data_IF_390701290151
#
_entry.id   IF_390701290151
#
_cell.length_a   1.000
_cell.length_b   1.000
_cell.length_c   1.000
_cell.angle_alpha   90.00
_cell.angle_beta   90.00
_cell.angle_gamma   90.00
#
_symmetry.space_group_name_H-M   'P 1'
#
loop_
_entity.id
_entity.type
_entity.pdbx_description
1 polymer ?
#
# COMPACT_ATOMS: atom_id res chain seq x y z
N UNK A 1 20.35 -1.71 1.72
CA UNK A 1 19.54 -1.61 1.74
C UNK A 1 18.27 -1.04 3.02
N UNK A 2 18.89 -1.66 4.63
CA UNK A 2 17.92 -0.93 5.34
C UNK A 2 18.34 0.37 5.76
N UNK A 3 19.38 1.10 5.01
CA UNK A 3 19.71 2.22 5.75
C UNK A 3 18.45 2.98 5.05
N UNK A 4 18.33 2.82 3.71
CA UNK A 4 16.95 4.49 3.20
C UNK A 4 15.77 3.62 3.34
N UNK A 5 15.32 2.71 3.86
CA UNK A 5 14.13 2.38 4.11
C UNK A 5 14.04 3.40 5.59
N UNK A 6 15.01 3.23 6.26
CA UNK A 6 15.03 4.67 7.45
C UNK A 6 14.79 6.02 7.63
N UNK A 7 14.81 6.20 6.12
CA UNK A 7 15.00 7.72 5.57
C UNK A 7 13.82 7.68 5.54
N UNK A 8 12.48 6.94 5.05
CA UNK A 8 11.26 7.02 4.92
C UNK A 8 10.55 7.13 6.30
N UNK A 9 10.53 6.73 7.57
CA UNK A 9 10.75 6.68 8.62
C UNK A 9 11.06 7.78 9.71
N UNK A 10 11.80 8.39 8.32
CA UNK A 10 12.50 10.20 9.49
C UNK A 10 14.00 9.78 10.33
N UNK A 11 14.16 8.65 10.52
CA UNK A 11 15.90 8.29 11.20
C UNK A 11 16.55 8.54 10.54
N UNK A 12 17.26 9.22 11.32
CA UNK A 12 18.85 10.13 10.99
C UNK A 12 18.71 10.84 10.69
N UNK A 13 17.08 12.11 10.57
CA UNK A 13 16.53 13.42 10.71
C UNK A 13 16.48 13.79 12.13
N UNK A 14 16.29 15.49 11.78
CA UNK A 14 15.61 16.24 13.17
C UNK A 14 14.91 15.71 13.36
N UNK A 15 14.45 15.22 14.86
CA UNK A 15 13.06 15.44 15.82
C UNK A 15 11.78 15.48 14.51
N UNK A 16 11.69 16.69 14.14
CA UNK A 16 10.57 17.38 13.33
C UNK A 16 9.93 16.33 12.58
N UNK A 17 10.91 15.60 11.08
CA UNK A 17 10.42 15.20 10.62
C UNK A 17 10.08 13.42 10.61
N UNK A 18 10.60 13.11 11.98
CA UNK A 18 9.94 11.06 12.69
C UNK A 18 8.88 11.17 12.95
N UNK A 19 7.98 12.98 13.17
CA UNK A 19 6.69 12.93 13.73
C UNK A 19 5.54 12.24 13.35
N UNK A 20 5.24 12.68 11.49
CA UNK A 20 4.26 12.43 10.75
C UNK A 20 4.50 10.76 10.49
N UNK A 21 5.60 9.94 10.00
CA UNK A 21 5.54 8.88 10.04
C UNK A 21 4.75 7.72 11.30
N UNK A 22 5.29 8.17 12.43
CA UNK A 22 4.97 8.02 13.47
C UNK A 22 3.51 7.96 14.28
N UNK A 23 3.01 9.04 14.19
CA UNK A 23 1.47 9.64 14.00
C UNK A 23 0.66 8.80 13.36
N UNK A 24 0.86 8.53 11.87
CA UNK A 24 0.10 8.26 10.76
C UNK A 24 -0.03 6.46 11.59
N UNK A 25 1.31 6.06 11.63
CA UNK A 25 1.55 4.41 12.35
C UNK A 25 0.63 4.31 13.62
N UNK A 26 0.87 5.16 14.63
CA UNK A 26 0.05 5.11 16.06
C UNK A 26 -1.27 4.76 15.76
N UNK A 27 -1.58 5.83 14.52
CA UNK A 27 -3.16 6.10 14.12
C UNK A 27 -3.59 4.86 13.42
N UNK A 28 -3.00 4.35 12.76
CA UNK A 28 -3.54 3.19 12.11
C UNK A 28 -3.04 2.24 12.96
N UNK A 29 -2.66 1.96 14.06
CA UNK A 29 -2.23 0.57 15.22
C UNK A 29 -3.50 0.95 16.14
N UNK A 30 -3.94 2.37 16.73
CA UNK A 30 -5.23 2.30 17.74
C UNK A 30 -6.50 1.50 17.44
N UNK A 31 -6.77 1.62 16.49
CA UNK A 31 -8.55 0.94 15.76
C UNK A 31 -8.20 -0.67 16.00
N UNK A 32 -6.34 -1.58 16.00
CA UNK A 32 -6.57 -2.50 16.31
C UNK A 32 -6.55 -2.75 17.34
N UNK A 33 -5.97 -1.66 18.49
CA UNK A 33 -5.57 -2.49 19.50
C UNK A 33 -7.13 -2.08 20.30
N UNK A 34 -7.63 -1.36 20.14
CA UNK A 34 -9.46 -1.11 20.14
C UNK A 34 -10.03 -2.27 19.98
N UNK A 35 -10.40 -3.22 18.72
CA UNK A 35 -10.63 -4.40 18.58
C UNK A 35 -10.21 -5.60 19.91
N UNK A 36 -9.00 -5.84 19.67
CA UNK A 36 -8.52 -6.58 20.50
C UNK A 36 -8.82 -6.38 21.94
N UNK A 37 -9.18 -4.59 22.32
CA UNK A 37 -9.61 -5.09 23.45
C UNK A 37 -11.28 -5.16 23.82
N UNK A 38 -11.83 -4.77 22.25
CA UNK A 38 -13.42 -5.46 22.73
C UNK A 38 -13.76 -6.90 22.89
N UNK A 39 -12.55 -7.39 21.80
CA UNK A 39 -12.36 -9.24 22.13
C UNK A 39 -12.55 -9.85 23.00
N UNK A 40 -11.14 -9.59 23.98
CA UNK A 40 -10.93 -9.69 25.06
C UNK A 40 -11.83 -9.40 26.25
N UNK A 41 -12.24 -8.40 26.17
CA UNK A 41 -13.76 -7.71 27.30
C UNK A 41 -14.82 -8.49 26.69
N UNK A 42 -15.16 -8.54 25.62
CA UNK A 42 -16.43 -9.46 25.44
C UNK A 42 -16.46 -10.91 25.58
N UNK A 43 -15.21 -11.59 25.54
CA UNK A 43 -15.37 -13.09 25.18
C UNK A 43 -15.62 -12.96 23.61
N UNK A 44 -15.78 -12.32 23.05
CA UNK A 44 -15.61 -12.96 21.38
C UNK A 44 -15.07 -14.21 21.12
N UNK A 45 -15.78 -15.07 20.54
CA UNK A 45 -14.87 -16.52 20.03
C UNK A 45 -14.28 -15.66 18.50
N UNK A 46 -14.37 -14.87 18.05
CA UNK A 46 -13.85 -14.65 16.85
C UNK A 46 -13.56 -13.09 16.94
N UNK A 47 -12.08 -12.60 15.65
CA UNK A 47 -11.78 -11.46 15.32
C UNK A 47 -13.24 -10.44 14.49
N UNK A 48 -14.17 -9.62 15.34
CA UNK A 48 -15.16 -8.70 14.21
C UNK A 48 -14.51 -8.42 13.03
N UNK A 49 -13.13 -8.42 12.24
CA UNK A 49 -12.83 -7.65 11.59
C UNK A 49 -11.49 -8.90 11.11
N UNK A 50 -11.71 -9.50 9.54
CA UNK A 50 -10.71 -9.95 9.22
C UNK A 50 -8.96 -9.11 8.78
N UNK A 51 -8.01 -9.31 9.12
CA UNK A 51 -6.77 -8.84 8.81
C UNK A 51 -6.64 -8.06 7.40
N UNK A 52 -7.54 -8.91 6.56
CA UNK A 52 -7.15 -8.34 5.28
C UNK A 52 -8.15 -7.10 5.13
N UNK A 53 -9.48 -7.17 5.56
CA UNK A 53 -10.17 -6.16 5.88
C UNK A 53 -9.95 -4.85 6.56
N UNK A 54 -9.19 -5.10 8.08
CA UNK A 54 -8.51 -4.19 8.72
C UNK A 54 -7.74 -3.33 7.62
N UNK A 55 -7.11 -3.49 6.70
CA UNK A 55 -6.20 -2.59 5.91
C UNK A 55 -6.60 -1.97 4.97
N UNK A 56 -8.37 -2.33 4.29
CA UNK A 56 -8.96 -1.43 4.00
C UNK A 56 -9.70 -0.36 4.53
N UNK A 57 -9.97 -0.60 5.74
CA UNK A 57 -10.70 0.31 6.73
C UNK A 57 -9.13 1.40 7.11
N UNK A 58 -8.44 1.17 6.98
CA UNK A 58 -7.33 2.27 7.47
C UNK A 58 -6.21 2.87 6.24
N UNK A 59 -6.95 2.62 4.86
CA UNK A 59 -6.96 3.07 3.95
C UNK A 59 -6.23 4.23 3.00
N UNK A 60 -7.19 5.43 3.99
CA UNK A 60 -6.71 6.52 3.76
C UNK A 60 -5.24 6.89 4.86
N UNK A 61 -5.09 6.01 5.90
CA UNK A 61 -3.83 6.57 6.72
C UNK A 61 -2.54 5.95 5.70
N UNK A 62 -3.07 5.09 5.31
CA UNK A 62 -1.46 3.81 4.42
C UNK A 62 -1.38 4.47 3.16
N UNK A 63 -2.55 5.52 2.80
CA UNK A 63 -2.92 6.16 1.17
C UNK A 63 -1.73 7.43 1.71
N UNK A 64 -1.96 8.17 2.79
CA UNK A 64 -1.16 9.52 3.00
C UNK A 64 0.49 9.35 3.50
N UNK A 65 0.81 7.99 3.64
CA UNK A 65 1.71 7.62 4.25
C UNK A 65 3.06 7.51 3.09
N UNK A 66 2.03 6.81 2.14
CA UNK A 66 2.98 6.75 0.95
C UNK A 66 2.72 7.91 -0.48
N UNK A 67 2.09 9.02 0.29
CA UNK A 67 2.38 9.79 -0.87
C UNK A 67 2.90 10.89 0.10
N UNK A 68 3.06 10.82 1.17
CA UNK A 68 3.84 11.82 1.93
C UNK A 68 5.45 11.34 1.99
N UNK A 69 5.77 9.85 2.26
CA UNK A 69 6.91 9.10 1.55
C UNK A 69 7.85 8.97 0.85
N UNK A 70 6.78 9.14 -0.71
CA UNK A 70 7.00 8.69 -1.88
C UNK A 70 8.36 9.83 -2.27
N UNK A 71 7.40 11.30 -2.00
CA UNK A 71 8.51 12.43 -2.65
C UNK A 71 9.59 12.54 -1.72
N UNK A 72 9.42 12.00 -0.47
CA UNK A 72 10.91 12.21 0.10
C UNK A 72 11.99 11.07 -0.27
N UNK A 73 11.90 9.77 -1.16
CA UNK A 73 12.72 9.36 -1.59
C UNK A 73 12.59 9.46 -3.49
N UNK A 74 12.34 9.97 -3.95
CA UNK A 74 12.34 10.04 -5.09
C UNK A 74 12.16 11.59 -6.02
N UNK A 75 11.96 12.45 -5.26
CA UNK A 75 11.78 13.79 -5.72
C UNK A 75 12.85 14.55 -5.06
N UNK A 76 13.54 14.52 -4.04
CA UNK A 76 14.69 14.68 -3.04
C UNK A 76 15.55 14.65 -4.23
N UNK A 77 16.60 13.84 -4.51
CA UNK A 77 17.63 13.70 -5.42
C UNK A 77 17.69 14.13 -6.30
N UNK A 78 16.51 13.81 -7.13
CA UNK A 78 16.55 14.47 -8.53
C UNK A 78 16.29 16.40 -8.60
N UNK A 79 15.64 17.12 -7.65
CA UNK A 79 15.49 18.07 -7.32
C UNK A 79 17.38 19.01 -6.96
N UNK A 80 18.29 17.97 -6.12
CA UNK A 80 19.00 18.74 -5.87
C UNK A 80 20.36 17.98 -6.74
N UNK A 81 20.29 16.99 -8.03
CA UNK A 81 21.08 16.99 -9.50
C UNK A 81 22.36 15.67 -8.40
N UNK A 82 21.56 15.64 -6.95
CA UNK A 82 22.81 13.99 -6.44
C UNK A 82 22.83 13.21 -7.70
N UNK A 83 21.83 12.72 -8.36
CA UNK A 83 21.88 11.57 -9.33
C UNK A 83 23.38 11.70 -10.15
N UNK A 84 23.55 12.58 -10.56
CA UNK A 84 25.31 12.79 -11.06
C UNK A 84 26.33 12.06 -10.48
N UNK A 85 26.10 12.22 -8.68
CA UNK A 85 27.10 11.66 -8.28
C UNK A 85 27.04 10.57 -7.72
N UNK A 86 25.72 9.70 -8.10
CA UNK A 86 25.66 8.71 -7.66
C UNK A 86 25.92 8.11 -9.43
N UNK A 87 25.72 8.37 -10.12
CA UNK A 87 26.21 7.57 -11.41
C UNK A 87 27.79 7.89 -12.11
N UNK A 88 28.21 8.69 -11.07
CA UNK A 88 29.41 8.91 -11.19
C UNK A 88 30.34 7.43 -10.69
N UNK A 89 29.48 6.90 -10.11
CA UNK A 89 30.15 5.25 -9.61
C UNK A 89 29.17 4.24 -10.59
N UNK A 90 29.91 3.04 -10.45
CA UNK A 90 29.53 2.16 -11.79
C UNK A 90 27.67 1.55 -11.28
N UNK A 91 26.96 2.34 -10.91
CA UNK A 91 25.51 1.83 -10.58
C UNK A 91 24.79 2.43 -11.45
N UNK A 92 24.14 1.68 -12.33
CA UNK A 92 23.01 1.70 -13.25
C UNK A 92 21.74 2.66 -13.21
N UNK A 93 21.08 3.39 -13.72
CA UNK A 93 19.98 4.03 -13.37
C UNK A 93 19.07 3.10 -12.93
N UNK A 94 19.14 1.68 -13.99
CA UNK A 94 17.79 0.83 -13.42
C UNK A 94 18.14 0.10 -12.00
N UNK A 95 19.04 -0.35 -11.49
CA UNK A 95 19.31 -0.22 -9.83
C UNK A 95 18.80 0.50 -9.29
N UNK A 96 19.30 2.13 -9.29
CA UNK A 96 19.21 3.00 -8.65
C UNK A 96 17.25 3.16 -8.65
N UNK A 97 16.45 2.64 -9.58
CA UNK A 97 15.21 2.50 -9.61
C UNK A 97 14.64 1.56 -8.60
N UNK A 98 14.78 0.98 -8.90
CA UNK A 98 14.78 -0.52 -8.51
C UNK A 98 15.11 -0.66 -6.67
N UNK A 99 15.86 -0.02 -6.38
CA UNK A 99 16.51 0.25 -4.47
C UNK A 99 15.64 1.16 -4.27
N UNK A 100 14.94 2.56 -4.76
CA UNK A 100 14.16 3.21 -4.07
C UNK A 100 12.92 2.73 -4.33
N UNK A 101 12.22 2.16 -5.33
CA UNK A 101 10.74 1.35 -5.27
C UNK A 101 10.82 0.30 -4.35
N UNK A 102 11.69 -0.24 -3.91
CA UNK A 102 12.11 -1.77 -3.06
C UNK A 102 12.07 -1.19 -1.73
N UNK A 103 12.96 -0.11 -1.38
CA UNK A 103 13.04 0.82 -0.03
C UNK A 103 11.39 1.87 0.59
N UNK A 104 10.51 1.96 -0.72
CA UNK A 104 9.59 2.67 -0.48
C UNK A 104 8.35 1.13 -0.16
N UNK A 105 8.67 0.28 -1.06
CA UNK A 105 7.79 -1.04 -0.41
C UNK A 105 8.36 -1.72 0.67
N UNK A 106 9.46 -1.69 1.27
CA UNK A 106 9.63 -2.43 2.40
C UNK A 106 9.22 -1.11 3.63
N UNK A 107 9.16 -0.07 3.45
CA UNK A 107 8.54 0.92 4.68
C UNK A 107 6.92 0.54 4.87
N UNK A 108 6.59 0.70 3.28
CA UNK A 108 5.12 0.72 3.55
C UNK A 108 4.44 -0.79 4.40
N UNK A 109 5.14 -2.06 4.13
CA UNK A 109 5.28 -2.92 4.40
C UNK A 109 5.07 -3.66 5.98
N UNK A 110 6.29 -2.67 6.41
CA UNK A 110 6.29 -2.23 7.77
C UNK A 110 5.50 -2.07 8.74
N UNK A 111 4.77 -0.62 7.66
CA UNK A 111 3.24 0.45 8.16
C UNK A 111 2.23 -0.32 8.34
N UNK A 112 2.27 -1.82 7.02
CA UNK A 112 1.08 -2.17 7.02
C UNK A 112 1.13 -3.58 8.05
N UNK A 113 2.19 -3.95 8.21
CA UNK A 113 2.60 -5.44 9.33
C UNK A 113 2.51 -5.02 10.84
N UNK A 114 2.90 -3.77 11.02
CA UNK A 114 2.85 -3.60 12.74
C UNK A 114 0.99 -3.79 12.99
N UNK A 115 0.26 -3.02 12.84
CA UNK A 115 -1.30 -3.08 12.81
C UNK A 115 -1.53 -4.35 13.07
N UNK A 116 -1.13 -5.13 11.58
CA UNK A 116 -2.01 -6.62 11.71
C UNK A 116 -1.46 -7.74 12.66
N UNK A 117 0.31 -7.35 12.71
CA UNK A 117 0.60 -8.16 13.94
C UNK A 117 0.21 -7.78 15.33
N UNK A 118 -0.30 -6.77 15.79
CA UNK A 118 -1.11 -6.47 17.06
C UNK A 118 -2.54 -7.56 17.15
N UNK A 119 -2.68 -6.76 15.83
CA UNK A 119 -4.13 -8.06 15.90
C UNK A 119 -4.13 -9.49 15.88
N UNK A 120 -3.23 -9.80 15.49
CA UNK A 120 -2.90 -11.14 15.25
C UNK A 120 -2.76 -11.99 16.86
N UNK A 121 -1.34 -11.04 17.78
CA UNK A 121 -1.16 -11.37 18.81
C UNK A 121 -2.13 -11.10 20.10
N UNK A 122 -3.28 -10.18 19.12
CA UNK A 122 -4.17 -9.80 20.56
C UNK A 122 -5.41 -10.95 20.06
N UNK A 123 -5.13 -11.35 18.97
CA UNK A 123 -6.14 -12.47 18.77
C UNK A 123 -5.80 -14.05 19.57
N UNK A 124 -4.45 -14.12 19.57
CA UNK A 124 -4.17 -15.10 20.40
C UNK A 124 -3.76 -14.97 21.61
N UNK A 125 -3.82 -13.74 22.36
CA UNK A 125 -4.29 -13.14 24.06
C UNK A 125 -5.59 -13.82 24.57
N UNK A 126 -6.51 -13.32 23.36
CA UNK A 126 -7.74 -13.62 23.59
C UNK A 126 -8.27 -15.07 23.35
N UNK A 127 -7.12 -16.19 23.11
CA UNK A 127 -7.29 -17.14 23.24
C UNK A 127 -8.24 -18.22 21.99
N UNK A 128 -8.46 -16.90 21.23
CA UNK A 128 -8.61 -17.66 19.25
C UNK A 128 -7.37 -18.84 19.33
N UNK A 129 -8.59 -19.77 18.24
CA UNK A 129 -7.66 -20.70 17.28
C UNK A 129 -6.69 -20.16 16.44
N UNK A 130 -5.29 -20.65 16.81
CA UNK A 130 -4.38 -20.16 16.20
C UNK A 130 -3.89 -20.85 15.06
N UNK A 131 -4.62 -22.07 14.49
CA UNK A 131 -4.77 -22.51 13.29
C UNK A 131 -5.44 -21.38 12.30
N UNK A 132 -6.65 -21.02 12.32
CA UNK A 132 -7.14 -20.06 11.93
C UNK A 132 -6.55 -18.96 11.51
N UNK A 133 -6.52 -18.10 12.70
CA UNK A 133 -5.73 -17.05 12.83
C UNK A 133 -4.24 -16.75 12.05
N UNK A 134 -3.79 -17.82 12.17
CA UNK A 134 -1.90 -18.31 11.48
C UNK A 134 -2.71 -18.31 9.96
N UNK A 135 -3.64 -18.52 9.67
CA UNK A 135 -3.62 -18.56 7.82
C UNK A 135 -4.38 -17.57 7.81
N UNK A 136 -5.55 -16.91 8.10
CA UNK A 136 -5.80 -15.47 8.08
C UNK A 136 -4.64 -14.21 7.53
N UNK A 137 -4.09 -14.53 8.56
CA UNK A 137 -3.11 -13.24 9.00
C UNK A 137 -1.74 -13.94 7.61
N UNK A 138 -1.50 -14.44 7.41
CA UNK A 138 -0.45 -15.24 6.44
C UNK A 138 -1.20 -14.67 4.80
N UNK A 139 -2.30 -14.80 4.07
CA UNK A 139 -3.18 -14.32 3.41
C UNK A 139 -3.14 -13.43 3.17
N UNK A 140 -3.18 -12.24 4.44
CA UNK A 140 -2.99 -10.55 4.37
C UNK A 140 -1.73 -10.30 4.39
N UNK A 141 -0.51 -10.86 4.80
CA UNK A 141 1.14 -10.42 4.79
C UNK A 141 1.04 -10.72 3.18
N UNK A 142 0.63 -11.54 2.10
CA UNK A 142 1.06 -11.67 0.97
C UNK A 142 0.06 -10.93 0.10
N UNK A 143 -1.14 -10.51 0.72
CA UNK A 143 -1.84 -9.45 -0.35
C UNK A 143 -0.97 -8.30 0.10
N UNK A 144 -0.45 -7.96 1.07
CA UNK A 144 0.14 -6.65 2.06
C UNK A 144 1.37 -6.40 0.78
N UNK A 145 2.21 -7.55 0.51
CA UNK A 145 3.24 -7.42 -0.69
C UNK A 145 2.76 -7.15 -2.19
N UNK A 146 1.47 -7.15 -2.35
CA UNK A 146 1.04 -6.96 -3.65
C UNK A 146 0.22 -5.45 -3.28
N UNK A 147 -0.24 -4.88 -2.61
CA UNK A 147 -0.75 -3.81 -1.86
C UNK A 147 0.55 -2.30 -2.24
N UNK A 148 1.49 -3.42 -0.86
CA UNK A 148 2.62 -2.55 -0.95
C UNK A 148 3.62 -1.95 -2.71
N UNK A 149 3.70 -3.36 -3.10
CA UNK A 149 4.40 -3.14 -4.67
C UNK A 149 3.49 -1.91 -5.47
N UNK A 150 2.26 -2.16 -5.55
CA UNK A 150 1.40 -1.25 -6.53
C UNK A 150 1.64 0.28 -5.96
N UNK A 151 1.49 0.21 -4.11
CA UNK A 151 1.48 1.88 -3.61
C UNK A 151 2.45 2.22 -3.55
N UNK A 152 3.98 1.53 -3.55
CA UNK A 152 5.14 2.27 -4.34
C UNK A 152 5.26 2.31 -5.30
N UNK A 153 4.99 1.75 -6.42
CA UNK A 153 5.52 1.66 -7.89
C UNK A 153 4.52 3.01 -8.16
N UNK A 154 3.03 3.31 -8.55
CA UNK A 154 2.21 4.57 -8.21
C UNK A 154 2.62 5.70 -7.59
N UNK A 155 3.52 5.91 -6.60
CA UNK A 155 3.38 6.85 -5.90
C UNK A 155 5.12 7.68 -6.15
N UNK A 156 5.34 6.55 -6.14
CA UNK A 156 7.22 6.54 -7.12
C UNK A 156 6.99 7.25 -8.04
N UNK A 157 6.35 6.90 -9.12
CA UNK A 157 6.16 7.32 -10.17
C UNK A 157 5.33 8.33 -10.49
N UNK A 158 4.43 8.82 -9.75
CA UNK A 158 3.99 10.42 -9.35
C UNK A 158 5.21 11.59 -9.07
N UNK A 159 5.80 11.01 -7.98
CA UNK A 159 7.04 11.66 -7.61
C UNK A 159 8.25 12.00 -8.24
N UNK A 160 8.32 10.88 -9.42
CA UNK A 160 9.56 10.72 -10.25
C UNK A 160 9.29 12.46 -11.23
N UNK A 161 8.16 12.26 -11.46
CA UNK A 161 8.06 13.06 -12.71
C UNK A 161 7.98 14.51 -12.08
N UNK A 162 6.80 14.37 -10.98
CA UNK A 162 6.68 15.83 -10.08
C UNK A 162 8.16 16.85 -9.44
N UNK A 163 8.72 17.81 -10.08
CA UNK A 163 9.42 18.66 -10.10
C UNK A 163 9.48 19.35 -8.06
N UNK A 164 7.97 19.56 -8.29
CA UNK A 164 7.67 20.09 -6.47
C UNK A 164 6.72 18.68 -5.43
N UNK A 165 7.72 18.96 -4.51
CA UNK A 165 6.67 18.01 -3.42
C UNK A 165 5.69 18.00 -3.09
N UNK A 166 4.85 19.22 -3.35
CA UNK A 166 3.40 19.81 -2.99
C UNK A 166 2.44 19.03 -4.24
N UNK A 167 2.68 18.85 -5.28
CA UNK A 167 2.22 18.44 -6.73
C UNK A 167 2.29 17.15 -6.41
N UNK A 168 3.81 15.97 -5.78
CA UNK A 168 3.83 15.16 -5.93
C UNK A 168 2.85 14.71 -4.79
N UNK A 169 2.71 14.49 -3.31
CA UNK A 169 1.55 14.53 -2.75
C UNK A 169 0.58 14.34 -3.34
N UNK A 170 -0.20 15.84 -3.61
CA UNK A 170 -1.73 16.16 -3.67
C UNK A 170 -1.61 14.96 -5.27
N UNK A 171 -0.96 14.71 -6.15
CA UNK A 171 -1.25 13.59 -7.42
C UNK A 171 -1.33 12.20 -6.67
N UNK A 172 -0.50 12.02 -5.92
CA UNK A 172 -0.60 10.77 -5.49
C UNK A 172 -1.87 11.07 -4.07
N UNK A 173 -2.34 11.52 -3.27
CA UNK A 173 -3.32 11.32 -2.91
C UNK A 173 -4.45 11.60 -4.01
N UNK A 174 -4.76 12.15 -4.83
CA UNK A 174 -6.16 11.84 -6.07
C UNK A 174 -5.78 10.84 -6.58
N UNK A 175 -4.72 9.59 -6.83
CA UNK A 175 -4.71 8.40 -7.37
C UNK A 175 -4.63 7.44 -6.38
N UNK A 176 -4.63 7.66 -5.18
CA UNK A 176 -5.25 6.62 -3.98
C UNK A 176 -6.36 6.66 -3.54
N UNK A 177 -6.48 7.90 -3.35
CA UNK A 177 -7.64 8.40 -2.14
C UNK A 177 -8.78 8.85 -3.04
N UNK A 178 -9.19 9.87 -3.86
CA UNK A 178 -9.97 10.11 -5.20
C UNK A 178 -10.15 9.13 -5.63
N UNK A 179 -9.29 8.48 -6.62
CA UNK A 179 -9.63 7.55 -7.36
C UNK A 179 -10.08 6.41 -7.13
N UNK A 180 -9.78 5.64 -5.71
CA UNK A 180 -10.26 4.70 -4.96
C UNK A 180 -11.74 4.91 -4.16
N UNK A 181 -12.21 6.25 -4.28
CA UNK A 181 -13.95 6.62 -3.85
C UNK A 181 -14.61 6.36 -4.98
N UNK A 182 -14.06 6.93 -6.08
CA UNK A 182 -14.54 7.10 -6.96
C UNK A 182 -15.05 5.57 -7.42
N UNK A 183 -14.45 4.43 -7.49
CA UNK A 183 -14.31 3.19 -8.12
C UNK A 183 -15.07 2.53 -7.04
N UNK A 184 -15.17 2.68 -5.78
CA UNK A 184 -15.78 1.87 -4.41
C UNK A 184 -17.52 2.62 -4.80
N UNK A 185 -17.61 3.93 -5.08
CA UNK A 185 -18.91 4.44 -5.42
C UNK A 185 -19.79 3.96 -6.22
N UNK A 186 -18.79 3.63 -7.66
CA UNK A 186 -19.24 2.62 -8.82
C UNK A 186 -19.51 1.28 -8.41
N UNK A 187 -19.17 0.61 -7.78
CA UNK A 187 -19.04 -0.49 -7.55
C UNK A 187 -20.43 -0.44 -6.09
N UNK A 188 -20.37 0.30 -5.61
CA UNK A 188 -21.12 0.08 -4.47
C UNK A 188 -23.11 0.69 -5.49
N UNK A 189 -22.70 1.34 -6.60
CA UNK A 189 -23.97 1.61 -7.60
C UNK A 189 -24.33 0.56 -8.37
N UNK A 190 -23.32 -0.34 -9.03
CA UNK A 190 -23.83 -0.77 -9.56
C UNK A 190 -24.31 -2.46 -9.08
N UNK A 191 -23.84 -2.78 -7.74
CA UNK A 191 -24.38 -3.90 -6.93
C UNK A 191 -25.85 -3.58 -6.62
N UNK A 192 -26.07 -2.03 -6.13
CA UNK A 192 -27.38 -1.93 -6.12
C UNK A 192 -28.49 -1.83 -7.38
N UNK A 193 -27.84 -2.13 -8.68
CA UNK A 193 -28.74 -2.57 -9.78
C UNK A 193 -28.26 -3.59 -10.45
N UNK A 194 -27.78 -4.29 -10.30
CA UNK A 194 -27.69 -5.93 -9.93
C UNK A 194 -26.31 -5.87 -11.58
N UNK A 195 -26.14 -4.81 -11.58
CA UNK A 195 -25.03 -4.71 -12.71
C UNK A 195 -23.01 -5.00 -12.23
N UNK A 196 -23.16 -6.23 -11.17
CA UNK A 196 -22.01 -6.63 -10.60
C UNK A 196 -21.06 -6.53 -12.00
N UNK A 197 -20.94 -7.07 -13.21
CA UNK A 197 -19.98 -7.08 -14.25
C UNK A 197 -19.46 -5.55 -14.27
N UNK A 198 -19.93 -4.63 -14.47
CA UNK A 198 -19.88 -2.69 -14.68
C UNK A 198 -19.00 -3.15 -12.89
N UNK A 199 -19.49 -3.02 -11.76
CA UNK A 199 -18.63 -2.92 -10.39
C UNK A 199 -17.03 -3.55 -10.65
N UNK A 200 -17.25 -5.08 -10.66
CA UNK A 200 -16.16 -5.72 -10.97
C UNK A 200 -14.84 -5.48 -11.73
N UNK A 201 -15.88 -4.36 -13.52
CA UNK A 201 -14.60 -3.87 -14.35
C UNK A 201 -14.31 -2.40 -13.55
N UNK A 202 -14.87 -1.51 -12.89
CA UNK A 202 -14.18 -0.80 -12.31
C UNK A 202 -13.26 -0.93 -11.58
N UNK A 203 -13.35 -1.53 -10.64
CA UNK A 203 -12.36 -2.30 -9.32
C UNK A 203 -11.28 -2.83 -10.07
N UNK A 204 -10.95 -2.84 -11.59
CA UNK A 204 -9.76 -3.17 -12.26
C UNK A 204 -8.71 -1.30 -12.03
N UNK A 205 -9.05 -0.57 -12.34
CA UNK A 205 -8.82 1.30 -11.92
C UNK A 205 -8.15 1.46 -10.75
N UNK A 206 -8.54 0.29 -9.55
CA UNK A 206 -8.37 1.12 -8.18
C UNK A 206 -6.96 0.53 -7.59
N UNK A 207 -5.67 0.45 -6.65
CA UNK A 207 -5.08 -0.35 -6.53
C UNK A 207 -5.64 -1.24 -5.19
N UNK A 208 -6.61 -0.03 -4.94
CA UNK A 208 -7.24 -0.91 -2.85
C UNK A 208 -8.61 -1.81 -3.91
N UNK A 209 -8.93 -1.73 -4.60
CA UNK A 209 -10.00 -2.55 -5.22
C UNK A 209 -9.42 -3.95 -5.51
N UNK A 210 -8.39 -3.62 -6.11
CA UNK A 210 -7.33 -4.45 -6.35
C UNK A 210 -7.04 -5.75 -5.75
N UNK A 211 -6.78 -4.99 -4.62
CA UNK A 211 -6.34 -5.68 -3.37
C UNK A 211 -7.25 -6.22 -2.44
N UNK A 212 -8.28 -5.81 -2.46
CA UNK A 212 -9.50 -6.25 -1.81
C UNK A 212 -10.26 -7.36 -2.41
N UNK A 213 -10.76 -7.25 -4.24
CA UNK A 213 -11.16 -8.33 -4.73
C UNK A 213 -10.15 -9.41 -4.85
N UNK A 214 -8.78 -9.13 -5.30
CA UNK A 214 -7.94 -10.42 -4.59
C UNK A 214 -8.21 -11.15 -3.14
N UNK A 215 -8.53 -10.32 -2.04
CA UNK A 215 -8.58 -10.89 -1.35
C UNK A 215 -9.39 -11.90 -0.89
N UNK A 216 -10.39 -11.36 -1.45
CA UNK A 216 -12.26 -11.69 -1.34
C UNK A 216 -11.80 -13.24 -2.28
N UNK A 217 -11.19 -13.16 -3.54
CA UNK A 217 -11.19 -14.43 -4.47
C UNK A 217 -9.91 -15.85 -3.90
N UNK A 218 -9.01 -14.60 -2.54
CA UNK A 218 -8.47 -15.85 -2.22
C UNK A 218 -8.95 -16.19 -0.26
N UNK A 219 -10.39 -15.72 -0.48
CA UNK A 219 -10.76 -16.10 0.95
C UNK A 219 -9.95 -15.48 2.25
N UNK A 220 -9.59 -14.28 2.11
CA UNK A 220 -8.97 -13.66 2.99
C UNK A 220 -10.04 -12.59 3.77
N UNK A 221 -11.19 -12.83 3.52
CA UNK A 221 -12.17 -11.96 4.51
C UNK A 221 -12.31 -10.66 4.35
N UNK A 222 -11.74 -10.27 3.39
CA UNK A 222 -12.29 -9.20 2.34
C UNK A 222 -14.14 -8.98 2.09
N UNK A 223 -14.14 -7.41 2.23
CA UNK A 223 -15.79 -7.50 1.67
C UNK A 223 -15.62 -6.18 0.63
N UNK A 224 -15.80 -6.76 -0.58
CA UNK A 224 -15.87 -6.08 -1.84
C UNK A 224 -17.49 -5.58 -1.54
N UNK A 225 -17.90 -4.83 -2.86
CA UNK A 225 -19.48 -4.72 -2.78
C UNK A 225 -19.55 -5.97 -4.45
N UNK A 226 -18.41 -5.52 -5.14
CA UNK A 226 -18.62 -6.77 -6.19
C UNK A 226 -17.43 -7.55 -6.09
N UNK A 227 -17.29 -8.82 -5.87
CA UNK A 227 -16.03 -9.71 -5.58
C UNK A 227 -15.87 -9.92 -6.85
N UNK A 228 -14.71 -10.43 -7.48
CA UNK A 228 -14.47 -10.53 -8.55
C UNK A 228 -14.64 -12.30 -8.83
N UNK A 229 -15.35 -12.85 -9.65
CA UNK A 229 -15.16 -14.43 -9.72
C UNK A 229 -14.67 -14.66 -11.00
N UNK A 230 -14.56 -16.37 -10.92
CA UNK A 230 -14.24 -16.70 -12.77
C UNK A 230 -12.63 -16.06 -13.35
N UNK A 231 -13.23 -15.72 -14.70
CA UNK A 231 -12.21 -15.12 -15.30
C UNK A 231 -12.11 -13.40 -15.04
N UNK A 232 -12.63 -12.80 -14.05
CA UNK A 232 -12.66 -11.75 -13.61
C UNK A 232 -11.36 -11.87 -12.57
N UNK A 233 -10.88 -12.71 -12.02
CA UNK A 233 -9.69 -13.17 -10.77
C UNK A 233 -8.26 -12.91 -11.86
N UNK A 234 -8.52 -13.68 -13.04
CA UNK A 234 -7.22 -13.89 -13.65
C UNK A 234 -7.30 -12.12 -13.99
N UNK A 235 -7.99 -11.70 -14.73
CA UNK A 235 -8.17 -9.81 -15.27
C UNK A 235 -7.68 -9.27 -13.96
N UNK A 236 -7.92 -9.03 -12.54
CA UNK A 236 -7.42 -8.56 -11.31
C UNK A 236 -5.80 -8.93 -11.25
N UNK A 237 -5.28 -10.32 -11.05
CA UNK A 237 -4.19 -11.02 -11.30
C UNK A 237 -3.38 -10.00 -12.27
N UNK A 238 -4.14 -10.04 -13.48
CA UNK A 238 -3.13 -9.61 -14.63
C UNK A 238 -2.90 -8.54 -14.62
N UNK A 239 -3.81 -7.33 -14.37
CA UNK A 239 -3.90 -6.15 -13.87
C UNK A 239 -3.45 -5.33 -12.66
N UNK A 240 -3.00 -6.14 -11.64
CA UNK A 240 -2.20 -5.81 -10.88
C UNK A 240 -0.82 -6.23 -11.44
N UNK A 241 -0.14 -7.06 -11.84
CA UNK A 241 1.12 -7.29 -12.46
C UNK A 241 1.28 -6.49 -13.31
N UNK A 242 0.43 -5.85 -14.33
CA UNK A 242 0.76 -4.93 -15.42
C UNK A 242 1.03 -3.21 -14.74
N UNK A 243 0.21 -3.04 -13.82
CA UNK A 243 0.46 -2.32 -12.77
C UNK A 243 1.76 -2.03 -12.20
N UNK A 244 2.38 -2.94 -11.42
CA UNK A 244 3.28 -3.02 -10.87
C UNK A 244 4.44 -2.91 -12.00
N UNK A 245 4.48 -4.20 -12.74
CA UNK A 245 5.61 -3.89 -13.52
C UNK A 245 6.04 -2.20 -14.71
N UNK A 246 4.55 -2.09 -15.14
CA UNK A 246 4.47 -0.97 -16.14
C UNK A 246 4.87 0.15 -14.83
N UNK A 247 4.54 0.39 -13.95
CA UNK A 247 5.58 1.55 -12.67
C UNK A 247 6.51 1.10 -12.27
N UNK A 248 7.23 -0.08 -12.71
CA UNK A 248 8.69 0.23 -11.99
C UNK A 248 9.04 0.27 -13.54
N UNK A 249 9.01 -0.43 -14.42
CA UNK A 249 9.56 -0.21 -16.03
C UNK A 249 9.36 1.64 -16.50
N UNK A 250 8.36 2.39 -16.22
CA UNK A 250 8.13 3.71 -16.05
C UNK A 250 9.51 4.59 -15.58
N UNK A 251 9.78 4.05 -14.04
CA UNK A 251 10.52 4.47 -13.07
C UNK A 251 12.09 4.57 -13.85
N UNK A 252 12.30 3.04 -14.17
CA UNK A 252 13.59 2.70 -14.78
C UNK A 252 13.95 3.65 -16.05
N UNK A 253 12.75 3.97 -16.82
CA UNK A 253 13.02 4.62 -18.29
C UNK A 253 13.30 6.18 -17.65
N UNK A 254 12.36 6.47 -16.69
CA UNK A 254 12.70 8.04 -16.48
C UNK A 254 13.92 8.25 -15.57
N UNK A 255 14.64 7.33 -14.96
CA UNK A 255 15.60 7.71 -14.15
C UNK A 255 17.13 7.81 -15.38
N UNK A 256 17.01 6.54 -16.27
CA UNK A 256 17.65 6.51 -17.41
C UNK A 256 17.54 7.86 -18.53
N UNK A 257 17.09 8.46 -18.54
CA UNK A 257 16.27 9.98 -19.52
C UNK A 257 17.42 11.18 -18.92
N UNK A 258 16.84 10.83 -17.33
CA UNK A 258 18.03 11.72 -16.48
C UNK A 258 19.56 11.60 -16.22
N UNK A 259 20.11 10.05 -16.27
CA UNK A 259 21.13 9.85 -16.31
C UNK A 259 22.04 10.21 -17.71
N UNK A 260 21.19 10.22 -18.92
CA UNK A 260 21.67 10.61 -19.84
C UNK A 260 21.85 11.73 -20.33
N UNK A 261 21.33 12.93 -19.43
CA UNK A 261 21.59 14.81 -19.87
C UNK A 261 22.95 15.00 -18.64
#
# INVERSE_FOLDING_TARGET
MLFRSRHAYGLGRSGKSKVMPFVLLGMASLPAVIVVGVVVLTGLGRLPVSYASYTSQVQLLVSLFAAAQAPVLFSRDLRHRSIVLYLARPLSSSVFALVRWLSLTVALLVFLWIPTLLLYVGALLAGLDRSDQTEEMLKALVLHLLLASLLAGITGLISSVSLRRGFAVVGSILALVVLAGVVTSIEAIARSRDADAVGVAAGLFSPWSLYSGLGDAWDAGNVTFTPPEGAWVLAYVIVAVLLAGGCLLGLVARFRKVGSR
#
